data_IF_596457175794
#
_entry.id   IF_596457175794
#
_cell.length_a   1.000
_cell.length_b   1.000
_cell.length_c   1.000
_cell.angle_alpha   90.00
_cell.angle_beta   90.00
_cell.angle_gamma   90.00
#
_symmetry.space_group_name_H-M   'P 1'
#
loop_
_entity.id
_entity.type
_entity.pdbx_description
1 polymer ?
#
# COMPACT_ATOMS: atom_id res chain seq x y z
N UNK A 1 3.90 55.49 8.78
CA UNK A 1 4.31 54.62 8.45
C UNK A 1 3.54 53.33 9.11
N UNK A 2 2.48 52.99 8.12
CA UNK A 2 1.52 51.66 8.49
C UNK A 2 2.17 50.60 8.56
N UNK A 3 3.16 49.62 9.08
CA UNK A 3 3.32 48.05 8.29
C UNK A 3 2.31 47.57 8.35
N UNK A 4 1.50 46.95 7.32
CA UNK A 4 0.48 46.27 7.49
C UNK A 4 0.78 44.74 8.18
N UNK A 5 0.41 44.53 8.94
CA UNK A 5 0.34 43.06 9.46
C UNK A 5 -0.03 42.16 8.54
N UNK A 6 0.83 41.35 8.58
CA UNK A 6 1.08 39.62 8.22
C UNK A 6 0.49 39.30 7.13
N UNK A 7 1.49 39.29 5.88
CA UNK A 7 1.16 37.82 4.77
C UNK A 7 0.68 36.83 5.40
N UNK A 8 -0.49 36.54 4.97
CA UNK A 8 -1.45 35.61 4.84
C UNK A 8 -0.34 34.93 4.42
N UNK A 9 0.12 33.66 4.90
CA UNK A 9 0.99 32.85 4.65
C UNK A 9 0.19 31.70 3.61
N UNK A 10 0.44 31.57 2.14
CA UNK A 10 0.03 31.30 1.23
C UNK A 10 -0.59 29.86 1.93
N UNK A 11 -2.20 29.28 1.86
CA UNK A 11 -2.82 28.60 2.12
C UNK A 11 -1.61 27.39 1.77
N UNK A 12 -1.21 26.15 2.24
CA UNK A 12 -0.14 25.13 2.03
C UNK A 12 -0.88 24.19 1.09
N UNK A 13 0.16 24.91 -0.32
CA UNK A 13 -0.41 23.99 -1.87
C UNK A 13 -0.33 22.16 -1.42
N UNK A 14 -1.78 21.99 -1.99
CA UNK A 14 -1.94 20.45 -1.78
C UNK A 14 -1.20 19.49 -2.95
N UNK A 15 0.07 19.66 -2.85
CA UNK A 15 1.01 18.48 -2.98
C UNK A 15 2.27 18.84 -2.55
N UNK A 16 2.43 19.57 -1.43
CA UNK A 16 4.04 19.59 -1.23
C UNK A 16 4.95 18.00 -1.25
N UNK A 17 4.22 17.23 -0.43
CA UNK A 17 5.23 16.22 0.35
C UNK A 17 4.74 15.52 -1.26
N UNK A 18 4.21 14.82 -2.00
CA UNK A 18 4.45 14.39 -3.40
C UNK A 18 5.36 14.92 -4.30
N UNK A 19 5.22 16.25 -4.72
CA UNK A 19 6.25 17.02 -5.05
C UNK A 19 7.73 16.56 -4.85
N UNK A 20 8.34 16.73 -3.43
CA UNK A 20 9.50 16.42 -2.58
C UNK A 20 9.83 15.23 -2.84
N UNK A 21 8.49 14.30 -2.87
CA UNK A 21 9.56 12.26 -3.08
C UNK A 21 9.91 12.68 -4.77
N UNK A 22 8.73 13.19 -5.72
CA UNK A 22 9.15 13.24 -7.52
C UNK A 22 10.72 13.67 -7.38
N UNK A 23 10.79 14.88 -6.66
CA UNK A 23 12.13 15.54 -7.39
C UNK A 23 13.32 14.87 -6.35
N UNK A 24 12.95 13.71 -5.50
CA UNK A 24 13.97 12.81 -4.69
C UNK A 24 14.09 11.58 -5.66
N UNK A 25 13.24 11.47 -7.41
CA UNK A 25 13.18 10.31 -8.14
C UNK A 25 12.63 9.18 -7.60
N UNK A 26 11.76 9.13 -6.38
CA UNK A 26 11.00 8.24 -5.75
C UNK A 26 9.09 8.60 -6.16
N UNK A 27 9.20 8.79 -7.28
CA UNK A 27 7.81 9.01 -7.82
C UNK A 27 6.72 7.64 -7.43
N UNK A 28 5.52 8.42 -6.07
CA UNK A 28 4.38 7.16 -6.10
C UNK A 28 3.57 6.56 -7.44
N UNK A 29 2.44 5.80 -7.70
CA UNK A 29 1.96 5.47 -6.17
C UNK A 29 2.95 4.55 -5.30
N UNK A 30 2.61 4.38 -4.41
CA UNK A 30 3.54 3.10 -3.34
C UNK A 30 2.79 2.19 -3.11
N UNK A 31 3.23 1.30 -3.05
CA UNK A 31 2.84 -0.20 -2.46
C UNK A 31 3.96 -1.38 -1.55
N UNK A 32 3.50 -2.05 -0.99
CA UNK A 32 4.65 -3.33 -0.18
C UNK A 32 4.85 -3.60 -1.38
N UNK A 33 6.30 -3.94 -1.04
CA UNK A 33 6.95 -5.02 -1.80
C UNK A 33 6.57 -6.27 -1.90
N UNK A 34 6.59 -6.86 -3.17
CA UNK A 34 5.96 -8.54 -3.54
C UNK A 34 7.15 -9.31 -2.81
N UNK A 35 8.87 -9.05 -2.79
CA UNK A 35 9.95 -9.50 -2.86
C UNK A 35 10.21 -9.40 -1.72
N UNK A 36 10.13 -8.52 -1.14
CA UNK A 36 11.04 -8.24 0.49
C UNK A 36 9.54 -7.70 1.41
N UNK A 37 9.61 -8.81 2.13
CA UNK A 37 8.53 -8.49 3.47
C UNK A 37 9.12 -7.33 4.27
N UNK A 38 8.01 -6.48 4.48
CA UNK A 38 8.78 -4.89 5.25
C UNK A 38 9.08 -3.77 4.55
N UNK A 39 8.90 -3.98 3.41
CA UNK A 39 9.52 -2.68 2.52
C UNK A 39 8.23 -1.74 1.76
N UNK A 40 8.63 -1.00 1.26
CA UNK A 40 7.60 -0.16 0.65
C UNK A 40 8.44 0.57 -0.58
N UNK A 41 7.81 0.04 -1.74
CA UNK A 41 8.40 0.37 -3.04
C UNK A 41 7.63 2.02 -3.19
N UNK A 42 8.45 2.42 -4.36
CA UNK A 42 8.13 3.45 -5.01
C UNK A 42 7.21 2.90 -6.62
N UNK A 43 6.64 3.42 -7.45
CA UNK A 43 5.82 2.88 -8.82
C UNK A 43 6.68 2.30 -9.52
N UNK A 44 7.76 2.43 -9.98
CA UNK A 44 9.19 2.19 -10.35
C UNK A 44 9.89 0.60 -9.53
N UNK A 45 9.59 0.38 -8.60
CA UNK A 45 10.05 -0.72 -8.01
C UNK A 45 11.15 -0.72 -7.13
N UNK A 46 11.63 0.45 -6.49
CA UNK A 46 12.41 1.24 -5.71
C UNK A 46 12.54 1.25 -4.43
N UNK A 47 13.29 0.64 -3.49
CA UNK A 47 13.03 0.75 -2.01
C UNK A 47 12.81 1.94 -2.14
N UNK A 48 11.69 2.48 -1.25
CA UNK A 48 11.28 3.93 -0.49
C UNK A 48 11.68 4.04 0.87
N UNK A 49 10.84 3.15 1.42
CA UNK A 49 11.05 2.55 3.23
C UNK A 49 11.39 1.02 3.31
N UNK A 50 11.56 1.35 4.55
CA UNK A 50 11.41 -0.44 5.35
C UNK A 50 10.88 -0.19 6.66
N UNK A 51 10.20 -1.46 7.07
CA UNK A 51 9.29 -1.59 8.35
C UNK A 51 10.84 -1.97 9.52
N UNK A 52 10.43 -1.50 10.58
CA UNK A 52 11.74 -1.82 11.48
C UNK A 52 11.65 -3.16 11.44
N UNK A 53 12.87 -3.99 11.53
CA UNK A 53 13.14 -5.50 11.80
C UNK A 53 12.52 -6.17 13.66
N UNK A 54 12.26 -4.85 14.47
CA UNK A 54 12.07 -4.99 15.68
C UNK A 54 10.72 -5.46 15.90
N UNK A 55 9.59 -5.18 14.48
CA UNK A 55 8.21 -5.64 14.20
C UNK A 55 8.66 -7.09 13.66
N UNK A 56 8.26 -8.33 14.67
CA UNK A 56 8.72 -9.73 14.66
C UNK A 56 7.22 -10.34 13.76
N UNK A 57 7.88 -11.31 12.93
CA UNK A 57 6.70 -11.86 11.52
C UNK A 57 7.11 -10.87 10.62
N UNK A 58 7.13 -11.70 9.75
CA UNK A 58 7.11 -11.38 7.85
C UNK A 58 5.84 -11.02 7.63
N UNK A 59 5.08 -11.47 8.27
CA UNK A 59 3.16 -11.18 8.05
C UNK A 59 3.09 -9.67 8.64
N UNK A 60 3.18 -9.87 10.02
CA UNK A 60 3.18 -8.03 10.95
C UNK A 60 3.70 -7.17 9.65
N UNK A 61 4.85 -7.32 9.52
CA UNK A 61 6.00 -6.67 8.58
C UNK A 61 5.39 -6.34 7.20
N UNK A 62 4.52 -7.16 6.59
CA UNK A 62 4.18 -6.79 5.19
C UNK A 62 2.69 -6.16 5.55
N UNK A 63 1.92 -6.30 6.55
CA UNK A 63 0.85 -5.47 6.85
C UNK A 63 0.90 -4.42 7.73
N UNK A 64 2.39 -3.86 7.97
CA UNK A 64 3.02 -2.64 8.51
C UNK A 64 3.58 -1.63 7.38
N UNK A 65 3.69 -2.71 6.07
CA UNK A 65 4.01 -1.92 4.94
C UNK A 65 3.29 -1.36 3.89
N UNK A 66 2.28 -2.54 4.26
CA UNK A 66 0.48 -1.99 3.27
C UNK A 66 0.24 -0.95 4.18
N UNK A 67 -0.05 -0.50 5.16
CA UNK A 67 -0.26 0.56 6.16
C UNK A 67 0.12 1.56 5.45
N UNK A 68 1.36 1.78 5.23
CA UNK A 68 2.24 2.65 5.30
C UNK A 68 2.30 3.01 3.42
N UNK A 69 2.29 2.23 2.76
CA UNK A 69 2.12 2.84 1.70
C UNK A 69 0.67 3.29 1.13
N UNK A 70 -0.28 2.96 1.90
CA UNK A 70 -1.97 3.29 1.62
C UNK A 70 -1.56 4.87 2.98
N UNK A 71 -1.23 4.89 3.51
CA UNK A 71 -1.00 5.98 4.21
C UNK A 71 0.18 7.03 3.28
N UNK A 72 0.98 7.25 2.72
CA UNK A 72 2.16 7.94 1.85
C UNK A 72 1.25 8.09 0.48
N UNK A 73 0.42 7.15 0.18
CA UNK A 73 -0.30 6.87 -1.14
C UNK A 73 -1.58 8.69 -0.92
N UNK A 74 -2.42 8.36 0.15
CA UNK A 74 -3.47 9.35 0.75
C UNK A 74 -2.77 10.71 0.95
N UNK A 75 -1.29 10.72 1.96
CA UNK A 75 -0.65 12.24 1.67
C UNK A 75 -0.30 12.83 0.58
N UNK A 76 0.56 11.95 -0.47
CA UNK A 76 0.64 12.51 -1.87
C UNK A 76 -0.80 12.66 -2.85
N UNK A 77 -2.07 12.67 -2.22
CA UNK A 77 -3.23 12.63 -3.02
C UNK A 77 -3.32 11.15 -4.30
N UNK A 78 -2.79 10.22 -4.07
CA UNK A 78 -3.34 8.83 -4.75
C UNK A 78 -4.12 8.48 -4.14
N UNK A 79 -5.66 8.72 -5.25
CA UNK A 79 -6.68 7.81 -4.71
C UNK A 79 -6.14 6.61 -3.80
N UNK A 80 -6.74 6.69 -2.67
CA UNK A 80 -6.34 5.35 -2.06
C UNK A 80 -7.30 4.16 -2.68
N UNK A 81 -6.75 2.85 -3.02
CA UNK A 81 -7.41 1.87 -3.88
C UNK A 81 -8.18 1.19 -3.04
N UNK A 82 -8.99 1.96 -2.65
CA UNK A 82 -9.98 1.39 -1.32
C UNK A 82 -10.94 0.48 -2.22
N UNK A 83 -10.97 -0.99 -2.22
CA UNK A 83 -12.09 -1.87 -2.13
C UNK A 83 -13.20 -1.76 -3.32
N UNK A 84 -12.86 -1.29 -4.71
CA UNK A 84 -13.17 -1.80 -6.29
C UNK A 84 -12.88 -2.90 -6.25
N UNK A 85 -13.08 -4.13 -5.14
CA UNK A 85 -13.15 -5.25 -5.31
C UNK A 85 -13.91 -6.03 -6.03
N UNK A 86 -14.47 -5.55 -7.32
CA UNK A 86 -15.38 -6.01 -8.39
C UNK A 86 -16.19 -7.11 -7.41
N UNK A 87 -17.41 -7.03 -7.05
CA UNK A 87 -18.06 -7.77 -6.52
C UNK A 87 -18.22 -9.53 -7.08
N UNK A 88 -18.12 -9.78 -8.35
CA UNK A 88 -17.80 -10.77 -9.57
C UNK A 88 -16.34 -11.36 -9.13
N UNK A 89 -15.16 -10.46 -9.22
CA UNK A 89 -14.08 -10.95 -8.97
C UNK A 89 -14.23 -11.45 -7.39
N UNK A 90 -14.83 -11.40 -6.46
CA UNK A 90 -14.47 -11.50 -4.73
C UNK A 90 -15.42 -13.40 -5.43
N UNK A 91 -16.30 -12.62 -5.68
CA UNK A 91 -17.29 -14.25 -5.90
C UNK A 91 -16.52 -15.05 -6.82
N UNK A 92 -15.96 -14.88 -8.12
CA UNK A 92 -15.02 -16.14 -8.91
C UNK A 92 -14.06 -16.58 -7.35
N UNK A 93 -13.45 -15.74 -6.99
CA UNK A 93 -12.28 -15.48 -6.21
C UNK A 93 -12.02 -16.95 -4.96
N UNK A 94 -13.80 -16.51 -3.95
CA UNK A 94 -14.24 -17.74 -3.51
C UNK A 94 -14.82 -18.83 -4.15
N UNK A 95 -15.35 -18.49 -5.47
CA UNK A 95 -15.52 -19.95 -6.13
C UNK A 95 -14.42 -20.96 -6.32
N UNK A 96 -13.73 -19.96 -6.69
CA UNK A 96 -12.22 -21.23 -7.27
C UNK A 96 -11.59 -21.71 -5.86
N UNK A 97 -11.22 -21.13 -4.72
CA UNK A 97 -10.89 -21.61 -3.16
C UNK A 97 -11.82 -22.70 -2.87
N UNK A 98 -13.15 -22.45 -3.12
CA UNK A 98 -14.23 -23.51 -2.89
C UNK A 98 -13.66 -24.83 -3.36
N UNK A 99 -13.77 -24.78 -4.72
CA UNK A 99 -13.44 -25.91 -5.86
C UNK A 99 -11.83 -26.70 -5.50
N UNK A 100 -10.94 -25.59 -4.84
CA UNK A 100 -9.61 -25.99 -4.41
C UNK A 100 -10.33 -27.00 -3.47
N UNK A 101 -10.68 -26.73 -2.32
CA UNK A 101 -11.00 -27.13 -1.01
C UNK A 101 -11.28 -28.66 -0.79
N UNK A 102 -12.66 -28.86 -2.18
CA UNK A 102 -13.22 -29.86 -2.13
C UNK A 102 -12.29 -30.85 -2.63
N UNK A 103 -11.61 -30.34 -3.75
CA UNK A 103 -10.85 -31.24 -4.38
C UNK A 103 -9.42 -31.74 -3.51
N UNK A 104 -8.97 -30.88 -3.09
CA UNK A 104 -8.05 -31.20 -1.83
C UNK A 104 -8.27 -32.18 -0.26
N UNK A 105 -9.39 -32.07 0.07
CA UNK A 105 -10.69 -33.37 0.87
C UNK A 105 -10.98 -34.36 0.07
N UNK A 106 -11.25 -34.11 -0.96
CA UNK A 106 -11.46 -35.64 -2.00
C UNK A 106 -9.75 -36.70 -1.96
N UNK A 107 -8.81 -35.83 -2.06
CA UNK A 107 -7.21 -36.24 -2.02
C UNK A 107 -6.48 -37.22 -0.46
N UNK A 108 -7.66 -36.40 0.44
CA UNK A 108 -6.77 -36.53 2.23
C UNK A 108 -7.91 -38.18 2.03
N UNK A 109 -8.68 -38.41 1.50
CA UNK A 109 -9.94 -39.74 1.86
C UNK A 109 -9.81 -40.62 0.99
N UNK A 110 -8.67 -40.49 -0.52
CA UNK A 110 -8.77 -41.71 -1.38
C UNK A 110 -7.27 -42.03 -1.08
N UNK A 111 -6.28 -42.35 -0.12
CA UNK A 111 -5.37 -42.52 0.70
C UNK A 111 -5.47 -43.89 1.75
N UNK A 112 -6.85 -44.33 2.18
CA UNK A 112 -6.92 -45.54 2.76
C UNK A 112 -7.42 -46.48 2.00
#
# INVERSE_FOLDING_TARGET
MIVPATHELPVQTPNTFARRLTLLGRPGPYRSSLTTSGVVDDRDGHMLAMISPEILGAPARQEAAEIAALALNRLCGFPAVEDRLDPAHLAAAQAESARFAEQAGGLAEAGE
#
